data_IF_528204342783
#
_entry.id   IF_528204342783
#
_cell.length_a   1.000
_cell.length_b   1.000
_cell.length_c   1.000
_cell.angle_alpha   90.00
_cell.angle_beta   90.00
_cell.angle_gamma   90.00
#
_symmetry.space_group_name_H-M   'P 1'
#
loop_
_entity.id
_entity.type
_entity.pdbx_description
1 polymer ?
#
# COMPACT_ATOMS: atom_id res chain seq x y z
N UNK A 1 -27.98 -21.91 -14.96
CA UNK A 1 -26.67 -22.21 -15.11
C UNK A 1 -25.86 -21.81 -16.57
N UNK A 2 -26.26 -22.40 -17.49
CA UNK A 2 -25.49 -22.50 -18.68
C UNK A 2 -25.75 -21.16 -19.44
N UNK A 3 -26.97 -20.83 -19.21
CA UNK A 3 -27.17 -19.12 -20.12
C UNK A 3 -26.31 -17.89 -19.34
N UNK A 4 -26.67 -18.04 -18.24
CA UNK A 4 -25.55 -17.23 -17.12
C UNK A 4 -24.22 -17.29 -17.28
N UNK A 5 -23.53 -18.45 -17.84
CA UNK A 5 -22.11 -18.61 -18.17
C UNK A 5 -22.07 -18.52 -19.52
N UNK A 6 -22.47 -18.12 -20.38
CA UNK A 6 -22.73 -18.09 -21.83
C UNK A 6 -22.65 -16.33 -21.80
N UNK A 7 -23.06 -15.84 -20.91
CA UNK A 7 -23.87 -14.49 -21.23
C UNK A 7 -22.24 -14.03 -20.45
N UNK A 8 -21.56 -14.54 -19.15
CA UNK A 8 -19.98 -13.70 -18.74
C UNK A 8 -18.86 -14.21 -19.78
N UNK A 9 -19.33 -15.33 -19.90
CA UNK A 9 -18.04 -15.56 -21.48
C UNK A 9 -18.42 -14.75 -22.81
N UNK A 10 -19.56 -14.62 -23.23
CA UNK A 10 -19.60 -13.34 -23.81
C UNK A 10 -19.49 -12.25 -23.65
N UNK A 11 -19.05 -11.67 -22.33
CA UNK A 11 -18.89 -10.30 -21.74
C UNK A 11 -17.14 -10.11 -21.94
N UNK A 12 -16.29 -11.38 -21.83
CA UNK A 12 -15.24 -11.35 -21.57
C UNK A 12 -14.23 -11.44 -23.13
N UNK A 13 -15.57 -11.48 -24.54
CA UNK A 13 -14.94 -11.43 -25.35
C UNK A 13 -14.61 -10.09 -26.04
N UNK A 14 -13.21 -9.95 -26.36
CA UNK A 14 -12.68 -8.87 -27.25
C UNK A 14 -12.78 -9.26 -28.48
N UNK A 15 -13.35 -7.96 -29.00
CA UNK A 15 -13.33 -7.74 -30.42
C UNK A 15 -11.95 -8.11 -31.36
N UNK A 16 -11.98 -8.97 -32.39
CA UNK A 16 -10.40 -8.96 -32.96
C UNK A 16 -10.38 -7.79 -33.34
N UNK A 17 -11.06 -6.74 -33.80
CA UNK A 17 -10.17 -5.77 -34.55
C UNK A 17 -9.37 -4.52 -33.17
N UNK A 18 -10.18 -4.74 -31.51
CA UNK A 18 -9.65 -4.01 -30.41
C UNK A 18 -8.09 -5.32 -30.46
N UNK A 19 -8.36 -6.89 -30.81
CA UNK A 19 -6.65 -7.10 -30.35
C UNK A 19 -6.09 -7.21 -30.99
N UNK A 20 -6.24 -6.77 -32.34
CA UNK A 20 -5.08 -6.24 -33.62
C UNK A 20 -4.38 -4.79 -33.13
N UNK A 21 -5.83 -3.98 -32.63
CA UNK A 21 -5.21 -2.79 -31.99
C UNK A 21 -4.05 -2.51 -30.89
N UNK A 22 -4.39 -3.60 -29.98
CA UNK A 22 -3.74 -4.14 -28.85
C UNK A 22 -2.13 -4.47 -28.92
N UNK A 23 -2.32 -5.42 -30.15
CA UNK A 23 -1.08 -6.06 -30.51
C UNK A 23 -0.18 -4.81 -31.27
N UNK A 24 -0.73 -4.35 -31.87
CA UNK A 24 -0.12 -3.16 -32.93
C UNK A 24 0.26 -2.14 -32.15
N UNK A 25 -0.05 -1.47 -30.67
CA UNK A 25 0.25 -0.98 -29.89
C UNK A 25 1.39 -1.48 -28.88
N UNK A 26 1.34 -2.41 -28.64
CA UNK A 26 2.16 -3.70 -28.13
C UNK A 26 3.24 -3.83 -28.97
N UNK A 27 3.49 -3.94 -30.12
CA UNK A 27 4.84 -3.89 -31.19
C UNK A 27 5.34 -2.87 -31.43
N UNK A 28 4.89 -1.64 -31.31
CA UNK A 28 4.91 -0.53 -31.28
C UNK A 28 5.72 0.48 -30.18
N UNK A 29 5.34 -0.09 -29.07
CA UNK A 29 5.95 -0.20 -27.79
C UNK A 29 7.28 -1.26 -27.58
N UNK A 30 7.34 -2.00 -28.45
CA UNK A 30 8.49 -2.88 -28.18
C UNK A 30 9.78 -2.39 -29.02
N UNK A 31 9.11 -1.74 -29.78
CA UNK A 31 10.17 -0.97 -30.80
C UNK A 31 10.51 0.38 -30.65
N UNK A 32 10.18 1.34 -29.44
CA UNK A 32 10.14 2.32 -28.97
C UNK A 32 11.66 1.73 -27.58
N UNK A 33 12.73 2.27 -27.50
CA UNK A 33 13.65 1.80 -26.43
C UNK A 33 13.03 2.54 -25.65
N UNK A 34 12.53 1.50 -24.60
CA UNK A 34 12.29 1.89 -23.04
C UNK A 34 13.27 2.22 -22.38
N UNK A 35 13.88 3.78 -21.95
CA UNK A 35 14.48 3.93 -20.90
C UNK A 35 15.02 2.56 -19.59
N UNK A 36 15.85 1.74 -19.48
CA UNK A 36 16.05 0.78 -18.56
C UNK A 36 15.01 1.16 -17.14
N UNK A 37 14.34 0.07 -17.01
CA UNK A 37 13.22 0.07 -15.72
C UNK A 37 13.91 0.86 -14.52
N UNK A 38 15.10 0.60 -14.21
CA UNK A 38 15.86 1.55 -13.37
C UNK A 38 16.52 2.94 -13.47
N UNK A 39 16.08 3.26 -14.66
CA UNK A 39 15.92 4.81 -15.01
C UNK A 39 14.72 5.56 -15.13
N UNK A 40 13.40 4.76 -14.83
CA UNK A 40 12.35 5.47 -14.68
C UNK A 40 12.22 6.28 -13.52
N UNK A 41 11.46 7.24 -13.46
CA UNK A 41 11.37 7.91 -12.13
C UNK A 41 10.44 6.98 -10.60
N UNK A 42 9.36 6.42 -10.85
CA UNK A 42 9.24 5.60 -10.34
C UNK A 42 9.79 4.19 -9.82
N UNK A 43 11.01 3.85 -10.54
CA UNK A 43 11.80 2.60 -10.40
C UNK A 43 13.41 3.22 -9.45
N UNK A 44 13.48 4.43 -9.62
CA UNK A 44 14.42 5.33 -8.84
C UNK A 44 14.01 5.21 -7.19
N UNK A 45 14.63 4.36 -6.36
CA UNK A 45 14.39 4.47 -5.11
C UNK A 45 15.13 5.34 -4.59
N UNK A 46 14.70 6.82 -4.19
CA UNK A 46 15.04 7.69 -3.21
C UNK A 46 15.44 7.07 -1.69
N UNK A 47 16.97 6.88 -1.16
CA UNK A 47 16.97 6.71 0.04
C UNK A 47 16.17 7.37 0.99
N UNK A 48 14.85 7.68 1.70
CA UNK A 48 14.29 8.95 2.57
C UNK A 48 15.04 8.55 3.83
N UNK A 49 15.55 9.99 4.00
CA UNK A 49 16.21 9.57 5.53
C UNK A 49 14.63 10.33 6.29
N UNK A 50 13.76 9.93 6.77
CA UNK A 50 13.04 10.21 7.45
C UNK A 50 13.36 11.41 8.97
N UNK A 51 12.61 12.37 9.31
CA UNK A 51 12.81 13.05 10.36
C UNK A 51 12.14 12.29 11.25
N UNK A 52 12.75 11.54 12.66
CA UNK A 52 12.16 10.96 13.49
C UNK A 52 11.63 11.72 14.77
N UNK A 53 10.95 12.05 14.78
CA UNK A 53 10.54 12.22 16.12
C UNK A 53 11.00 11.70 17.48
N UNK A 54 11.36 12.42 18.45
CA UNK A 54 12.01 11.64 19.69
C UNK A 54 11.17 11.47 19.98
N UNK A 55 11.03 9.84 20.95
CA UNK A 55 9.93 9.19 22.00
C UNK A 55 10.33 10.13 23.19
N UNK A 56 9.26 10.62 23.65
CA UNK A 56 9.42 10.69 25.00
C UNK A 56 9.27 9.30 25.76
N UNK A 57 10.36 9.15 26.08
CA UNK A 57 10.93 7.47 26.89
C UNK A 57 10.85 7.72 28.57
N UNK A 58 10.01 9.01 29.01
CA UNK A 58 9.38 8.71 30.17
C UNK A 58 9.10 7.87 30.83
N UNK A 59 9.30 6.98 31.85
CA UNK A 59 8.59 5.84 32.24
C UNK A 59 7.62 6.31 32.98
N UNK A 60 6.04 5.99 32.09
CA UNK A 60 5.03 6.62 32.91
C UNK A 60 4.30 5.50 33.75
N UNK A 61 4.11 5.42 34.95
CA UNK A 61 3.13 4.49 35.42
C UNK A 61 1.83 4.67 34.80
N UNK A 62 1.62 4.83 33.71
CA UNK A 62 0.06 4.58 32.99
C UNK A 62 0.41 3.47 32.48
N UNK A 63 -0.92 2.61 33.00
CA UNK A 63 -1.18 1.42 32.18
C UNK A 63 -1.75 1.87 30.53
N UNK A 64 -1.35 1.41 29.64
CA UNK A 64 -1.24 2.18 28.68
C UNK A 64 -1.25 0.88 27.54
N UNK A 65 -1.83 0.75 26.12
CA UNK A 65 -1.88 0.15 25.17
C UNK A 65 -0.83 0.45 24.60
N UNK A 66 0.24 -0.20 23.96
CA UNK A 66 1.52 0.09 23.09
C UNK A 66 1.19 0.62 21.69
N UNK A 67 0.10 0.10 21.33
CA UNK A 67 -0.15 0.15 19.71
C UNK A 67 -0.81 1.85 19.92
N UNK A 68 -1.64 2.03 20.92
CA UNK A 68 -2.38 3.62 20.80
C UNK A 68 -0.86 4.39 21.31
N UNK A 69 0.45 4.10 21.88
CA UNK A 69 1.23 4.80 21.86
C UNK A 69 2.16 5.38 20.30
N UNK A 70 2.07 4.29 19.63
CA UNK A 70 2.68 4.04 18.09
C UNK A 70 1.16 4.95 17.38
N UNK A 71 0.34 4.44 17.27
CA UNK A 71 -0.66 5.71 16.76
C UNK A 71 -0.72 6.97 16.96
N UNK A 72 -0.29 7.50 18.05
CA UNK A 72 0.14 8.90 18.74
C UNK A 72 1.56 8.95 17.81
N UNK A 73 2.40 8.32 17.79
CA UNK A 73 4.02 8.24 17.47
C UNK A 73 4.09 8.45 15.73
N UNK A 74 2.82 7.41 15.12
CA UNK A 74 2.62 7.43 14.11
C UNK A 74 2.37 9.06 13.20
N UNK A 75 1.03 9.22 13.78
CA UNK A 75 0.87 10.63 13.68
C UNK A 75 1.81 11.92 13.41
N UNK A 76 2.66 11.72 14.59
CA UNK A 76 3.96 13.17 14.64
C UNK A 76 4.65 12.78 13.37
N UNK A 77 5.67 11.08 13.09
CA UNK A 77 5.90 10.66 11.96
C UNK A 77 5.47 11.45 11.01
N UNK A 78 4.18 11.29 10.49
CA UNK A 78 3.69 11.57 9.28
C UNK A 78 3.64 12.68 9.14
N UNK A 79 3.61 13.73 10.30
CA UNK A 79 3.58 15.22 10.18
C UNK A 79 4.78 15.82 9.90
N UNK A 80 5.57 15.04 10.47
CA UNK A 80 7.06 15.83 10.57
C UNK A 80 7.56 15.45 9.35
N UNK A 81 7.29 14.55 8.32
CA UNK A 81 7.28 14.07 7.11
C UNK A 81 6.85 14.55 5.92
N UNK A 82 5.84 15.86 5.42
CA UNK A 82 4.97 15.72 4.27
C UNK A 82 5.49 15.62 3.35
N UNK A 83 6.72 15.83 3.06
CA UNK A 83 8.06 15.05 1.27
C UNK A 83 7.57 13.52 1.29
N UNK A 84 7.26 12.59 2.28
CA UNK A 84 7.30 11.53 2.48
C UNK A 84 5.70 10.92 2.03
N UNK A 85 5.25 10.30 0.75
CA UNK A 85 4.62 9.90 1.09
C UNK A 85 3.87 8.45 2.02
N UNK A 86 2.50 8.69 2.89
CA UNK A 86 2.38 7.80 3.87
C UNK A 86 1.86 6.52 3.20
N UNK A 87 1.80 5.03 3.79
CA UNK A 87 0.82 3.85 2.90
C UNK A 87 0.85 3.43 4.38
N UNK A 88 -0.52 3.02 4.59
CA UNK A 88 -0.98 2.03 5.64
C UNK A 88 -1.77 1.25 4.53
N UNK A 89 -0.96 -0.21 5.09
CA UNK A 89 -2.10 -1.99 4.58
C UNK A 89 -2.80 -2.47 5.39
N UNK A 90 -3.94 -2.00 5.89
CA UNK A 90 -4.28 -2.56 7.37
C UNK A 90 -5.84 -3.59 6.46
N UNK A 91 -5.71 -5.37 6.57
CA UNK A 91 -6.68 -6.21 6.32
C UNK A 91 -8.14 -5.73 7.07
N UNK A 92 -7.79 -5.37 8.55
CA UNK A 92 -8.66 -5.58 9.17
C UNK A 92 -9.47 -4.05 9.58
N UNK A 93 -9.36 -4.30 10.38
CA UNK A 93 -10.64 -1.85 10.72
C UNK A 93 -9.06 -1.66 11.57
N UNK A 94 -8.58 -0.76 11.16
CA UNK A 94 -7.38 0.03 11.89
C UNK A 94 -7.75 0.92 13.32
N UNK A 95 -9.25 0.98 13.24
CA UNK A 95 -9.09 2.04 14.61
C UNK A 95 -9.45 0.71 15.97
N UNK A 96 -9.91 -0.98 15.33
CA UNK A 96 -9.63 -2.32 16.03
C UNK A 96 -8.20 -2.46 16.38
N UNK A 97 -7.49 -2.06 15.55
CA UNK A 97 -6.22 -2.00 16.28
C UNK A 97 -5.68 -0.80 16.93
N UNK A 98 -6.50 -0.31 17.16
CA UNK A 98 -5.74 1.13 18.53
C UNK A 98 -5.43 1.97 17.63
N UNK A 99 -5.42 2.37 15.88
CA UNK A 99 -4.84 3.15 15.49
C UNK A 99 -5.88 4.00 14.70
N UNK A 100 -6.94 5.09 15.74
CA UNK A 100 -7.96 5.71 15.25
C UNK A 100 -7.01 7.04 15.03
N UNK A 101 -5.91 7.67 15.56
CA UNK A 101 -5.65 8.66 15.36
C UNK A 101 -5.04 8.88 14.22
N UNK A 102 -4.33 7.96 13.84
CA UNK A 102 -3.66 7.61 12.40
C UNK A 102 -4.95 7.85 10.94
N UNK A 103 -6.12 7.06 11.55
CA UNK A 103 -7.22 6.45 10.55
C UNK A 103 -7.45 7.57 10.36
N UNK A 104 -7.97 9.02 11.35
CA UNK A 104 -8.48 9.92 11.22
C UNK A 104 -8.11 11.09 10.30
N UNK A 105 -6.71 11.10 10.45
CA UNK A 105 -4.96 11.97 9.76
C UNK A 105 -5.68 11.63 8.62
N UNK A 106 -5.06 10.18 7.82
CA UNK A 106 -4.83 9.44 6.53
C UNK A 106 -5.83 8.78 5.62
N UNK A 107 -7.27 8.47 6.65
CA UNK A 107 -8.06 8.23 6.10
C UNK A 107 -8.16 7.22 5.01
N UNK A 108 -9.30 6.14 4.74
CA UNK A 108 -9.60 5.08 4.27
C UNK A 108 -9.51 5.35 2.79
N UNK A 109 -8.92 4.79 1.56
CA UNK A 109 -8.52 5.26 0.39
C UNK A 109 -10.22 4.20 -0.29
N UNK A 110 -11.06 5.16 -0.95
CA UNK A 110 -12.30 4.51 -1.50
C UNK A 110 -12.40 5.67 -2.20
N UNK A 111 -13.37 4.75 -3.55
CA UNK A 111 -13.57 5.49 -4.41
C UNK A 111 -14.51 6.61 -4.31
N UNK A 112 -15.63 5.89 -3.25
CA UNK A 112 -16.70 7.02 -3.13
C UNK A 112 -16.45 7.30 -1.86
N UNK A 113 -16.03 8.54 -0.67
CA UNK A 113 -16.24 8.57 0.25
C UNK A 113 -17.85 9.18 0.71
N UNK A 114 -17.89 8.17 2.11
CA UNK A 114 -18.70 8.55 2.61
C UNK A 114 -18.66 9.89 3.77
N UNK A 115 -20.22 10.30 3.69
CA UNK A 115 -19.92 11.80 4.72
C UNK A 115 -19.30 11.56 5.92
N UNK A 116 -19.17 12.10 6.54
CA UNK A 116 -18.61 11.73 8.39
C UNK A 116 -17.63 10.31 8.40
N UNK A 117 -17.40 9.52 7.81
CA UNK A 117 -16.63 8.72 7.99
C UNK A 117 -14.71 8.77 7.23
N UNK A 118 -14.02 8.58 8.06
CA UNK A 118 -13.15 8.95 7.99
C UNK A 118 -12.13 8.13 6.34
N UNK A 119 -12.83 8.57 5.68
CA UNK A 119 -12.84 8.28 3.70
C UNK A 119 -12.04 9.04 3.25
N UNK A 120 -11.27 8.96 2.03
CA UNK A 120 -11.16 9.92 0.81
C UNK A 120 -10.52 9.33 -0.08
N UNK A 121 -10.57 9.85 -1.58
CA UNK A 121 -9.82 9.37 -2.84
C UNK A 121 -8.57 9.43 -2.51
N UNK A 122 -8.37 10.01 -1.91
CA UNK A 122 -6.28 10.13 -1.26
C UNK A 122 -6.25 9.84 -0.49
N UNK A 123 -6.81 8.93 0.32
CA UNK A 123 -6.50 8.73 1.48
C UNK A 123 -5.79 7.20 1.65
N UNK A 124 -4.67 7.58 2.64
CA UNK A 124 -3.06 6.74 2.59
C UNK A 124 -3.32 5.37 3.20
N UNK A 125 -4.78 4.85 3.93
CA UNK A 125 -4.54 3.47 4.13
C UNK A 125 -5.91 2.93 3.35
N UNK A 126 -5.26 1.75 2.90
CA UNK A 126 -5.89 0.45 1.86
C UNK A 126 -6.36 -0.54 3.01
N UNK A 127 -7.51 -0.58 2.59
CA UNK A 127 -8.37 -2.13 3.23
C UNK A 127 -8.64 -2.68 2.49
N UNK A 128 -8.63 -4.36 2.52
CA UNK A 128 -9.08 -5.05 1.71
C UNK A 128 -9.35 -6.29 2.76
N UNK A 129 -9.98 -7.23 2.76
CA UNK A 129 -10.03 -8.41 3.03
C UNK A 129 -9.28 -9.53 2.49
N UNK A 130 -7.72 -8.85 2.70
CA UNK A 130 -6.60 -9.90 1.79
C UNK A 130 -5.38 -9.89 2.84
N UNK A 131 -4.67 -10.06 3.23
CA UNK A 131 -3.13 -9.73 4.30
C UNK A 131 -2.41 -9.34 2.85
N UNK A 132 -2.04 -10.15 1.85
CA UNK A 132 -0.78 -10.44 1.06
C UNK A 132 -1.78 -8.88 0.05
N UNK A 133 -2.67 -8.70 -0.20
CA UNK A 133 -3.10 -7.48 -1.00
C UNK A 133 -2.63 -5.89 -0.24
N UNK A 134 -2.94 -6.24 1.06
CA UNK A 134 -2.59 -5.03 1.26
C UNK A 134 -1.21 -4.82 2.16
N UNK A 135 -0.31 -5.71 2.29
CA UNK A 135 1.28 -6.02 2.50
C UNK A 135 1.54 -5.14 0.96
N UNK A 136 1.10 -6.15 -0.39
CA UNK A 136 1.56 -6.13 -1.38
C UNK A 136 1.52 -4.20 -2.12
N UNK A 137 0.35 -3.31 -1.27
CA UNK A 137 -0.23 -2.19 -1.71
C UNK A 137 1.09 -1.28 -0.83
N UNK A 138 1.05 -1.71 0.61
CA UNK A 138 2.10 -0.96 1.40
C UNK A 138 3.35 -0.81 0.67
N UNK A 139 4.02 -2.06 0.39
CA UNK A 139 5.44 -2.18 -0.29
C UNK A 139 5.28 -2.13 -1.32
N UNK A 140 4.76 -1.40 -2.26
CA UNK A 140 4.49 -1.02 -3.87
C UNK A 140 5.12 0.46 -3.45
N UNK A 141 4.79 1.10 -2.22
CA UNK A 141 5.01 2.70 -2.29
C UNK A 141 6.43 3.22 -1.32
N UNK A 142 7.02 2.30 -2.77
CA UNK A 142 8.99 2.70 -3.14
C UNK A 142 9.15 4.51 -2.43
N UNK A 143 10.10 4.58 -1.31
CA UNK A 143 10.58 5.86 -1.04
C UNK A 143 9.96 6.34 -0.30
N UNK A 144 8.61 5.81 0.62
CA UNK A 144 7.60 6.80 1.42
C UNK A 144 7.70 6.08 2.59
N UNK A 145 6.49 6.27 3.20
CA UNK A 145 6.60 5.76 4.94
C UNK A 145 5.51 4.93 4.26
N UNK A 146 5.89 3.19 5.08
CA UNK A 146 5.17 2.06 4.83
C UNK A 146 5.04 1.84 6.21
N UNK A 147 3.66 1.41 6.46
CA UNK A 147 3.11 0.41 7.77
C UNK A 147 1.66 -0.35 7.08
N UNK A 148 2.39 -1.51 8.29
CA UNK A 148 1.49 -2.85 7.95
C UNK A 148 0.99 -3.20 9.14
N UNK A 149 -0.49 -3.28 8.97
CA UNK A 149 -0.99 -3.57 10.72
C UNK A 149 -2.44 -4.59 10.38
N UNK A 150 -1.63 -5.36 11.36
CA UNK A 150 -3.07 -6.40 11.35
C UNK A 150 -2.40 -7.52 12.28
N UNK A 151 -3.51 -8.43 12.65
CA UNK A 151 -3.67 -9.20 13.83
C UNK A 151 -2.25 -10.40 13.89
N UNK A 152 -1.99 -10.50 15.24
CA UNK A 152 -0.59 -11.22 14.87
C UNK A 152 -0.85 -13.11 14.25
N UNK A 153 -2.22 -13.20 14.57
CA UNK A 153 -2.62 -14.81 13.77
C UNK A 153 -2.38 -15.00 12.13
N UNK A 154 -2.94 -13.78 11.61
CA UNK A 154 -2.84 -13.23 10.08
C UNK A 154 -1.34 -13.00 9.49
N UNK A 155 -0.73 -12.69 10.29
CA UNK A 155 0.88 -11.90 9.96
C UNK A 155 1.42 -12.80 8.64
N UNK A 156 1.22 -14.14 9.33
CA UNK A 156 1.98 -15.41 8.46
C UNK A 156 1.60 -15.22 7.11
N UNK A 157 0.15 -15.23 6.71
CA UNK A 157 0.08 -14.71 5.48
C UNK A 157 0.76 -14.09 4.35
N UNK A 158 1.29 -12.79 5.36
CA UNK A 158 2.50 -12.01 4.70
C UNK A 158 3.83 -12.59 4.18
N UNK A 159 4.04 -13.40 4.61
CA UNK A 159 5.23 -13.97 4.79
C UNK A 159 6.22 -13.67 3.05
N UNK A 160 5.71 -15.05 2.70
CA UNK A 160 6.01 -15.10 1.05
C UNK A 160 5.95 -13.69 0.11
N UNK A 161 5.32 -12.72 0.50
CA UNK A 161 5.61 -11.62 0.16
C UNK A 161 6.82 -10.30 0.27
N UNK A 162 6.74 -10.43 2.27
CA UNK A 162 8.09 -10.00 2.74
C UNK A 162 8.87 -10.52 2.25
N UNK A 163 9.32 -12.10 2.29
CA UNK A 163 10.52 -12.63 1.68
C UNK A 163 10.64 -12.17 0.38
N UNK A 164 9.86 -12.10 -0.69
CA UNK A 164 10.10 -11.61 -2.22
C UNK A 164 10.71 -10.14 -2.25
N UNK A 165 10.42 -9.32 -1.09
CA UNK A 165 10.54 -7.72 -1.08
C UNK A 165 12.19 -7.56 -0.59
N UNK A 166 12.65 -8.48 0.47
CA UNK A 166 14.02 -9.21 1.07
C UNK A 166 14.45 -9.39 -0.19
N UNK A 167 14.61 -9.92 -0.73
CA UNK A 167 14.86 -10.70 -2.47
C UNK A 167 15.54 -9.48 -2.87
N UNK A 168 14.40 -9.07 -4.00
CA UNK A 168 14.36 -7.81 -4.67
C UNK A 168 15.33 -6.71 -4.01
N UNK A 169 15.43 -6.46 -2.71
CA UNK A 169 16.25 -5.45 -1.68
C UNK A 169 17.28 -5.65 -1.90
N UNK A 170 17.82 -7.10 -1.64
CA UNK A 170 19.11 -7.72 -2.52
C UNK A 170 19.75 -7.62 -3.71
N UNK A 171 19.14 -7.91 -4.42
CA UNK A 171 19.31 -7.48 -5.98
C UNK A 171 19.67 -6.37 -6.27
N UNK A 172 19.29 -5.40 -6.13
CA UNK A 172 19.21 -3.95 -6.27
C UNK A 172 20.01 -3.61 -4.99
N UNK A 173 21.20 -4.28 -4.45
CA UNK A 173 22.11 -3.62 -3.04
C UNK A 173 21.38 -2.73 -2.29
N UNK A 174 20.77 -2.91 -1.51
CA UNK A 174 19.35 -1.75 -0.64
C UNK A 174 19.69 -2.22 0.92
N UNK A 175 20.19 -3.62 0.72
CA UNK A 175 20.14 -3.82 2.10
C UNK A 175 22.12 -3.70 2.31
#
# INVERSE_FOLDING_TARGET
AREAFNAGAAALFVPEIELENALTVLANHGKNRRSRESEHPMARRHPASPHLPVPAWAPTKVSGSAMSSLDRWFVKLAQANPQLRVRIGNPDELASNKMGATLALLKHRVNVPEPGVPESTHGSVITALNEEAVAAAALANKGGLNLIVSYEAFAVKMLGLIRQEIIFARRQKEL
#
